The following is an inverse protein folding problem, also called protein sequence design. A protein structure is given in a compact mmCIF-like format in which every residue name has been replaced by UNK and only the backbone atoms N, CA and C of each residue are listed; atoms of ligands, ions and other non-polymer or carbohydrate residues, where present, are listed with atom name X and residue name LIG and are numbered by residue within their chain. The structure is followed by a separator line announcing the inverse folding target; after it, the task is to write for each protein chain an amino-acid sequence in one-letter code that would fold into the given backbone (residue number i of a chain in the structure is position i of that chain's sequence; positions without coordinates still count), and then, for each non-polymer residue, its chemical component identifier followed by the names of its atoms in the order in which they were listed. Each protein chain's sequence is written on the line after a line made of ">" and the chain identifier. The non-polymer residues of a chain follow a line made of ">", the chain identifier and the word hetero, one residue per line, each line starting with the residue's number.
data_IF_375587560651
#
_entry.id   IF_375587560651
#
_cell.length_a   1.000
_cell.length_b   1.000
_cell.length_c   1.000
_cell.angle_alpha   90.00
_cell.angle_beta   90.00
_cell.angle_gamma   90.00
#
_symmetry.space_group_name_H-M   'P 1'
#
loop_
_entity.id
_entity.type
_entity.pdbx_description
1 polymer ?
#
# COMPACT_ATOMS: atom_id res chain seq x y z
N UNK A 1 -10.51 -7.76 17.72
CA UNK A 1 -8.76 -7.05 18.09
C UNK A 1 -8.54 -6.40 16.90
N UNK A 2 -8.66 -6.81 15.51
CA UNK A 2 -8.12 -6.24 14.34
C UNK A 2 -8.71 -6.81 13.22
N UNK A 3 -8.42 -6.07 12.23
CA UNK A 3 -8.67 -6.46 10.88
C UNK A 3 -7.99 -6.41 9.87
N UNK A 4 -7.64 -7.68 9.12
CA UNK A 4 -7.04 -8.03 8.27
C UNK A 4 -7.41 -7.56 6.63
N UNK A 5 -7.08 -6.84 5.84
CA UNK A 5 -7.20 -6.58 4.85
C UNK A 5 -6.32 -7.00 3.51
N UNK A 6 -6.91 -7.92 2.80
CA UNK A 6 -5.88 -8.39 1.62
C UNK A 6 -6.41 -7.34 0.64
N UNK A 7 -5.45 -6.59 -0.07
CA UNK A 7 -6.37 -6.31 -1.26
C UNK A 7 -5.30 -6.27 -2.38
N UNK A 8 -5.85 -6.31 -3.43
CA UNK A 8 -4.80 -6.63 -4.98
C UNK A 8 -5.62 -5.83 -5.67
N UNK A 9 -4.33 -4.64 -6.66
CA UNK A 9 -5.14 -4.02 -7.63
C UNK A 9 -4.33 -4.63 -8.65
N UNK A 10 -5.15 -3.88 -9.41
CA UNK A 10 -5.01 -4.86 -10.89
C UNK A 10 -5.41 -3.55 -11.97
N UNK A 11 -4.75 -3.49 -13.35
CA UNK A 11 -4.65 -2.96 -14.84
C UNK A 11 -4.53 -1.45 -14.04
N UNK A 12 -3.50 -1.34 -13.13
CA UNK A 12 -2.87 0.09 -12.89
C UNK A 12 -3.09 1.17 -14.31
N UNK A 13 -3.20 2.15 -14.05
CA UNK A 13 -2.80 2.58 -15.15
C UNK A 13 -1.53 3.52 -14.86
N UNK A 14 -1.11 4.07 -14.10
CA UNK A 14 0.18 5.00 -13.33
C UNK A 14 0.64 3.89 -13.19
N UNK A 15 1.57 3.47 -13.55
CA UNK A 15 2.87 2.19 -13.94
C UNK A 15 4.14 3.12 -13.47
N UNK A 16 4.33 4.12 -14.13
CA UNK A 16 5.15 5.26 -13.28
C UNK A 16 5.45 5.43 -12.06
N UNK A 17 4.08 5.33 -11.20
CA UNK A 17 3.79 4.77 -9.65
C UNK A 17 4.30 3.62 -9.55
N UNK A 18 3.89 2.42 -9.97
CA UNK A 18 4.50 1.31 -9.71
C UNK A 18 5.56 1.07 -9.67
N UNK A 19 6.71 2.01 -10.45
CA UNK A 19 8.32 1.72 -9.92
C UNK A 19 9.12 2.98 -9.35
N UNK A 20 8.13 3.68 -8.38
CA UNK A 20 8.71 5.06 -7.49
C UNK A 20 8.76 4.60 -6.28
N UNK A 21 9.64 4.18 -5.65
CA UNK A 21 9.76 3.74 -4.06
C UNK A 21 9.47 5.33 -3.77
N UNK A 22 10.34 6.09 -3.79
CA UNK A 22 10.36 7.49 -3.13
C UNK A 22 9.43 8.26 -2.65
N UNK A 23 8.65 8.71 -4.13
CA UNK A 23 7.64 9.31 -4.20
C UNK A 23 6.59 8.09 -3.32
N UNK A 24 6.16 7.01 -3.73
CA UNK A 24 5.38 6.08 -2.62
C UNK A 24 5.77 6.45 -1.29
N UNK A 25 6.66 6.42 -0.54
CA UNK A 25 7.20 6.53 0.60
C UNK A 25 6.35 7.59 1.23
N UNK A 26 6.95 9.21 0.52
CA UNK A 26 6.05 10.45 1.07
C UNK A 26 4.40 10.32 0.96
N UNK A 27 3.71 9.73 -0.25
CA UNK A 27 2.45 9.29 -0.28
C UNK A 27 1.78 8.21 0.93
N UNK A 28 2.55 7.39 1.23
CA UNK A 28 1.92 6.76 2.07
C UNK A 28 2.07 7.21 3.51
N UNK A 29 3.17 8.30 3.66
CA UNK A 29 3.66 8.58 5.20
C UNK A 29 2.40 9.39 5.68
N UNK A 30 2.04 10.48 4.53
CA UNK A 30 0.52 11.18 4.63
C UNK A 30 -0.73 10.23 4.31
N UNK A 31 -0.80 9.38 3.98
CA UNK A 31 -1.98 8.71 3.36
C UNK A 31 -2.22 7.79 5.03
N UNK A 32 -1.27 7.28 5.42
CA UNK A 32 -1.06 6.12 7.18
C UNK A 32 -1.93 7.08 8.16
N UNK A 33 -1.17 8.37 8.32
CA UNK A 33 -1.80 9.58 9.52
C UNK A 33 -2.61 9.76 8.77
N UNK A 34 -2.88 10.58 7.81
CA UNK A 34 -4.34 10.93 7.49
C UNK A 34 -5.87 9.72 8.04
N UNK A 35 -5.45 8.45 7.80
CA UNK A 35 -6.16 7.18 8.04
C UNK A 35 -6.22 6.82 9.94
N UNK A 36 -5.34 7.48 10.64
CA UNK A 36 -5.44 7.34 12.28
C UNK A 36 -4.39 6.51 12.29
N UNK A 37 -3.21 6.36 11.87
CA UNK A 37 -2.34 4.97 12.32
C UNK A 37 -1.32 5.94 12.40
N UNK A 38 -0.89 5.38 13.57
CA UNK A 38 0.82 5.53 14.23
C UNK A 38 2.02 5.12 13.66
N UNK A 39 2.78 5.75 12.49
CA UNK A 39 3.91 4.68 11.99
C UNK A 39 5.13 5.12 12.86
N UNK A 40 5.48 3.78 13.16
CA UNK A 40 6.72 3.76 14.21
C UNK A 40 8.14 3.23 13.13
N UNK A 41 8.02 2.98 11.95
CA UNK A 41 9.20 2.90 11.23
C UNK A 41 8.68 2.15 9.62
N UNK A 42 9.48 2.54 9.19
CA UNK A 42 9.23 2.42 7.33
C UNK A 42 10.63 1.67 6.84
N UNK A 43 10.02 0.76 5.91
CA UNK A 43 11.05 -0.15 5.34
C UNK A 43 11.37 -0.58 4.14
N UNK A 44 11.64 0.08 2.90
CA UNK A 44 11.29 -0.08 1.78
C UNK A 44 12.60 -0.61 1.16
N UNK A 45 12.51 -1.09 -0.57
CA UNK A 45 13.43 -2.05 -1.32
C UNK A 45 12.92 -1.55 -3.00
N UNK A 46 13.72 -0.61 -3.37
CA UNK A 46 13.70 -0.75 -4.82
C UNK A 46 14.88 -1.90 -5.47
N UNK A 47 13.90 -2.68 -5.99
CA UNK A 47 14.20 -3.63 -7.17
C UNK A 47 15.10 -2.92 -8.24
N UNK A 48 15.66 -2.86 -9.06
CA UNK A 48 16.20 -2.01 -10.30
C UNK A 48 16.05 -0.43 -10.14
N UNK A 49 17.26 0.21 -9.36
CA UNK A 49 16.51 1.56 -9.59
C UNK A 49 16.95 2.42 -10.86
N UNK A 50 16.46 1.84 -12.22
CA UNK A 50 16.68 2.45 -12.83
C UNK A 50 15.65 2.24 -14.18
N UNK A 51 14.69 1.52 -13.26
CA UNK A 51 13.08 2.02 -14.07
C UNK A 51 12.18 1.06 -14.64
N UNK A 52 12.50 -0.28 -14.52
CA UNK A 52 11.25 -0.90 -14.98
C UNK A 52 11.07 -2.04 -14.07
N UNK A 53 11.41 -2.03 -12.97
CA UNK A 53 11.11 -3.10 -11.40
C UNK A 53 9.95 -2.46 -10.45
N UNK A 54 9.60 -2.79 -9.90
CA UNK A 54 8.31 -2.79 -8.92
C UNK A 54 9.15 -2.73 -7.52
N UNK A 55 8.94 -2.24 -6.84
CA UNK A 55 9.26 -2.22 -5.01
C UNK A 55 8.69 -2.28 -4.12
N UNK A 56 9.17 -2.84 -3.10
CA UNK A 56 8.25 -3.55 -1.50
C UNK A 56 8.47 -2.30 -0.87
N UNK A 57 7.15 -1.88 0.19
CA UNK A 57 7.31 -0.82 1.32
C UNK A 57 6.86 -1.65 2.30
N UNK A 58 7.20 -1.30 3.35
CA UNK A 58 6.27 -1.95 4.43
C UNK A 58 6.96 -0.95 5.52
N UNK A 59 5.29 -0.63 6.23
CA UNK A 59 5.17 0.04 7.47
C UNK A 59 4.77 -0.22 8.92
N UNK A 60 6.13 -0.47 10.05
CA UNK A 60 5.59 -0.80 10.87
C UNK A 60 4.83 0.31 12.01
N UNK A 61 3.49 -0.41 12.29
CA UNK A 61 2.45 0.95 12.94
C UNK A 61 2.33 0.24 14.80
N UNK A 62 1.86 0.85 15.49
CA UNK A 62 2.20 0.87 16.94
C UNK A 62 2.03 -0.47 17.46
N UNK A 63 0.54 -1.27 16.72
CA UNK A 63 -0.11 -2.74 16.95
C UNK A 63 -0.10 -3.02 15.72
N UNK A 64 0.24 -2.76 14.47
CA UNK A 64 -0.64 -2.81 13.43
C UNK A 64 0.98 -2.96 12.20
N UNK A 65 0.50 -3.35 10.81
CA UNK A 65 1.46 -3.32 10.04
C UNK A 65 0.62 -2.78 8.51
N UNK A 66 1.40 -2.14 7.84
CA UNK A 66 0.97 -2.18 6.28
C UNK A 66 2.69 -2.26 4.94
N UNK A 67 1.87 -3.40 4.02
CA UNK A 67 2.64 -3.74 2.97
C UNK A 67 2.64 -3.98 1.63
N UNK A 68 3.14 -2.99 0.71
CA UNK A 68 3.22 -3.28 -0.46
C UNK A 68 4.03 -3.91 -1.05
N UNK A 69 3.82 -4.61 -2.34
CA UNK A 69 4.73 -5.06 -3.00
C UNK A 69 4.22 -4.77 -4.55
N UNK A 70 4.65 -4.38 -5.41
CA UNK A 70 4.31 -3.89 -6.99
C UNK A 70 5.14 -4.13 -8.24
N UNK A 71 3.91 -4.69 -9.35
CA UNK A 71 4.75 -5.90 -10.05
C UNK A 71 4.24 -4.86 -11.33
N UNK A 72 5.19 -3.84 -11.90
CA UNK A 72 4.87 -2.88 -12.79
C UNK A 72 4.76 -3.90 -14.37
N UNK A 73 5.52 -4.59 -14.74
CA UNK A 73 5.23 -5.42 -15.94
C UNK A 73 3.60 -6.25 -15.49
N UNK A 74 3.04 -6.56 -14.91
CA UNK A 74 2.13 -6.62 -14.76
C UNK A 74 0.84 -5.74 -14.45
N UNK A 75 1.30 -4.28 -14.39
CA UNK A 75 0.23 -3.22 -13.42
C UNK A 75 -0.64 -3.67 -12.53
N UNK A 76 0.21 -3.71 -11.65
CA UNK A 76 -0.75 -4.45 -10.33
C UNK A 76 0.22 -4.39 -9.06
N UNK A 77 -0.29 -4.25 -8.11
CA UNK A 77 0.23 -4.59 -6.44
C UNK A 77 -0.63 -5.51 -5.28
N UNK A 78 0.26 -6.32 -4.43
CA UNK A 78 -0.56 -6.93 -3.74
C UNK A 78 -0.72 -6.11 -2.36
N UNK A 79 -1.16 -5.62 -1.29
CA UNK A 79 -1.09 -4.98 -0.38
C UNK A 79 -1.89 -5.66 1.15
N UNK A 80 -1.32 -5.76 2.04
CA UNK A 80 -2.16 -5.98 3.12
C UNK A 80 -2.11 -5.09 4.37
N UNK A 81 -3.07 -5.12 4.74
CA UNK A 81 -3.14 -3.90 5.95
C UNK A 81 -4.01 -4.55 7.28
N UNK A 82 -2.81 -4.37 8.12
CA UNK A 82 -3.49 -4.67 9.26
C UNK A 82 -3.89 -4.11 10.21
N UNK A 83 -4.93 -3.85 10.78
CA UNK A 83 -4.76 -2.58 11.54
C UNK A 83 -5.83 -2.83 13.01
N UNK A 84 -5.75 -2.05 14.06
CA UNK A 84 -6.62 -2.30 14.92
C UNK A 84 -7.05 -0.72 15.71
N UNK A 85 -7.72 -0.79 16.49
CA UNK A 85 -8.49 0.37 16.89
C UNK A 85 -9.11 1.12 15.34
N UNK A 86 -9.17 2.18 15.59
CA UNK A 86 -9.84 3.89 14.74
C UNK A 86 -9.48 4.02 13.73
N UNK A 87 -8.14 3.24 13.28
CA UNK A 87 -7.70 3.41 11.63
C UNK A 87 -8.28 3.27 10.48
N UNK A 88 -8.87 3.83 9.60
CA UNK A 88 -9.52 3.88 8.55
C UNK A 88 -9.19 2.88 7.49
N UNK A 89 -9.55 1.48 7.59
CA UNK A 89 -8.92 0.57 6.51
C UNK A 89 -9.80 0.87 5.17
N UNK A 90 -10.75 1.52 4.83
CA UNK A 90 -10.96 2.15 3.85
C UNK A 90 -10.72 3.22 2.92
N UNK A 91 -10.36 4.57 4.39
CA UNK A 91 -9.40 5.74 3.09
C UNK A 91 -8.22 4.91 3.00
N UNK A 92 -7.28 4.11 3.46
CA UNK A 92 -6.18 3.14 2.99
C UNK A 92 -6.61 2.77 1.78
N UNK A 93 -7.76 1.91 1.14
CA UNK A 93 -7.90 1.11 0.35
C UNK A 93 -8.80 2.09 -0.79
N UNK A 94 -9.23 3.08 -0.60
CA UNK A 94 -9.48 4.11 -1.54
C UNK A 94 -8.51 5.00 -1.97
N UNK A 95 -7.30 5.36 -1.28
CA UNK A 95 -6.50 6.08 -1.41
C UNK A 95 -5.66 5.59 -2.41
N UNK A 96 -4.72 4.26 -2.15
CA UNK A 96 -4.27 3.42 -3.18
C UNK A 96 -5.22 2.91 -4.42
N UNK A 97 -6.33 2.92 -4.45
CA UNK A 97 -6.82 2.89 -5.76
C UNK A 97 -6.67 4.17 -6.80
N UNK A 98 -6.80 5.02 -6.26
CA UNK A 98 -6.46 6.26 -6.63
C UNK A 98 -5.24 6.84 -7.17
N UNK A 99 -4.25 6.25 -6.10
CA UNK A 99 -2.69 6.36 -6.53
C UNK A 99 -2.55 5.96 -7.15
N UNK A 100 -2.48 4.89 -7.68
CA UNK A 100 -2.05 3.62 -8.87
C UNK A 100 -3.35 3.75 -9.87
N UNK A 101 -4.31 4.69 -9.98
CA UNK A 101 -5.41 4.84 -11.05
C UNK A 101 -5.39 3.20 -11.49
N UNK A 102 -6.01 2.40 -10.55
CA UNK A 102 -6.37 1.13 -10.48
C UNK A 102 -7.44 0.93 -11.18
N UNK A 103 -7.88 0.17 -12.08
CA UNK A 103 -8.93 -0.12 -13.25
C UNK A 103 -9.86 -0.90 -12.41
N UNK A 104 -9.27 -1.81 -11.93
CA UNK A 104 -10.14 -3.59 -11.29
C UNK A 104 -9.03 -3.28 -9.81
N UNK A 105 -9.73 -4.09 -8.74
CA UNK A 105 -9.30 -4.31 -7.69
C UNK A 105 -10.29 -5.44 -6.82
N UNK A 106 -9.38 -6.00 -5.76
CA UNK A 106 -10.26 -7.34 -5.15
C UNK A 106 -9.73 -7.26 -3.91
N UNK A 107 -11.04 -6.95 -2.39
CA UNK A 107 -10.84 -6.70 -1.26
C UNK A 107 -11.03 -8.01 -0.40
N UNK A 108 -10.72 -8.67 0.48
CA UNK A 108 -11.09 -9.65 1.36
C UNK A 108 -10.67 -8.70 2.99
N UNK A 109 -11.35 -8.85 3.80
CA UNK A 109 -11.82 -8.34 4.76
C UNK A 109 -11.87 -9.42 6.00
N UNK A 110 -10.72 -9.49 6.59
CA UNK A 110 -11.18 -10.57 7.73
C UNK A 110 -10.71 -10.27 9.15
N UNK A 111 -12.05 -10.07 10.22
CA UNK A 111 -11.82 -10.05 11.34
C UNK A 111 -10.81 -10.88 12.36
N UNK A 112 -9.94 -10.26 13.16
CA UNK A 112 -9.17 -11.02 13.87
C UNK A 112 -9.42 -10.88 15.49
#
# INVERSE_FOLDING_TARGET
>A
MGRHVLLNLYECEDVEGLRDLATFSVFADGMLANAGAEVVNTLGHQFDPVGEAGFTYLALLTTSHFSIHTWPEHRSAAVDIFTCGSVSTIQIVDNLISYFDAAHHSVKDVLR
#
